data_IF_245420831379
#
_entry.id   IF_245420831379
#
_cell.length_a   1.000
_cell.length_b   1.000
_cell.length_c   1.000
_cell.angle_alpha   90.00
_cell.angle_beta   90.00
_cell.angle_gamma   90.00
#
_symmetry.space_group_name_H-M   'P 1'
#
loop_
_entity.id
_entity.type
_entity.pdbx_description
1 polymer ?
#
# COMPACT_ATOMS: atom_id res chain seq x y z
N UNK A 1 22.45 6.21 5.84
CA UNK A 1 22.88 5.24 4.90
C UNK A 1 21.68 3.77 5.44
N UNK A 2 21.33 3.79 6.88
CA UNK A 2 20.61 2.26 7.22
C UNK A 2 18.93 2.58 6.56
N UNK A 3 18.15 4.19 6.74
CA UNK A 3 17.12 4.25 5.87
C UNK A 3 17.04 3.89 4.21
N UNK A 4 17.67 4.31 3.85
CA UNK A 4 16.95 3.95 2.82
C UNK A 4 16.99 2.60 1.52
N UNK A 5 17.42 1.30 2.19
CA UNK A 5 17.09 -0.36 2.41
C UNK A 5 16.07 -0.15 2.50
N UNK A 6 15.58 -0.08 3.74
CA UNK A 6 14.33 -0.47 4.59
C UNK A 6 13.11 0.74 3.93
N UNK A 7 13.50 1.79 2.91
CA UNK A 7 12.54 2.54 2.36
C UNK A 7 12.49 2.02 1.26
N UNK A 8 13.21 1.68 0.30
CA UNK A 8 13.12 0.62 -0.80
C UNK A 8 12.29 -0.36 -0.97
N UNK A 9 12.38 -1.76 0.60
CA UNK A 9 11.51 -2.68 0.65
C UNK A 9 10.70 -2.31 0.86
N UNK A 10 9.64 -1.31 1.78
CA UNK A 10 8.55 -0.75 1.86
C UNK A 10 7.67 -0.34 0.28
N UNK A 11 9.17 -0.02 -0.62
CA UNK A 11 8.34 0.61 -2.18
C UNK A 11 7.80 -0.38 -2.65
N UNK A 12 8.81 -1.83 -2.47
CA UNK A 12 8.33 -2.78 -3.16
C UNK A 12 7.55 -3.80 -2.66
N UNK A 13 7.45 -3.81 -1.49
CA UNK A 13 6.15 -4.20 -0.78
C UNK A 13 5.02 -3.80 -0.83
N UNK A 14 4.62 -2.17 -1.21
CA UNK A 14 3.46 -1.04 -1.91
C UNK A 14 3.50 -1.75 -3.40
N UNK A 15 4.11 -1.95 -4.13
CA UNK A 15 4.46 -2.31 -5.63
C UNK A 15 3.93 -3.94 -5.53
N UNK A 16 4.28 -4.93 -5.06
CA UNK A 16 3.62 -6.23 -5.32
C UNK A 16 2.13 -6.07 -4.78
N UNK A 17 1.57 -5.58 -3.71
CA UNK A 17 0.37 -5.38 -3.04
C UNK A 17 -0.64 -4.41 -4.10
N UNK A 18 -0.03 -3.46 -5.22
CA UNK A 18 -0.79 -2.75 -6.19
C UNK A 18 -0.95 -3.85 -7.60
N UNK A 19 0.47 -4.85 -7.53
CA UNK A 19 -0.13 -5.60 -8.74
C UNK A 19 -0.68 -6.96 -8.70
N UNK A 20 -0.85 -7.17 -7.49
CA UNK A 20 -1.54 -8.66 -6.86
C UNK A 20 -2.96 -7.83 -6.76
N UNK A 21 -3.46 -6.98 -6.72
CA UNK A 21 -4.93 -6.37 -6.46
C UNK A 21 -5.68 -5.92 -8.59
N UNK A 22 -4.24 -5.23 -9.15
CA UNK A 22 -4.57 -4.71 -10.72
C UNK A 22 -3.84 -6.28 -11.45
N UNK A 23 -3.51 -7.25 -11.53
CA UNK A 23 -3.81 -8.54 -11.89
C UNK A 23 -5.14 -9.14 -11.97
N UNK A 24 -5.54 -8.91 -10.72
CA UNK A 24 -7.03 -9.78 -11.02
C UNK A 24 -7.95 -9.18 -11.60
N UNK A 25 -8.39 -7.47 -12.00
CA UNK A 25 -9.38 -6.75 -12.43
C UNK A 25 -8.87 -6.43 -13.86
N UNK A 26 -7.53 -6.47 -14.60
CA UNK A 26 -6.78 -6.14 -15.56
C UNK A 26 -6.36 -7.47 -16.67
N UNK A 27 -5.98 -8.42 -16.09
CA UNK A 27 -5.73 -9.50 -16.60
C UNK A 27 -6.72 -10.82 -16.76
N UNK A 28 -7.98 -10.62 -17.13
CA UNK A 28 -8.81 -11.23 -17.22
C UNK A 28 -9.08 -12.54 -17.79
N UNK A 29 -7.86 -13.16 -17.82
CA UNK A 29 -7.56 -14.32 -18.81
C UNK A 29 -6.84 -15.48 -18.03
N UNK A 30 -7.56 -16.97 -17.93
CA UNK A 30 -7.48 -18.04 -16.86
C UNK A 30 -5.78 -18.73 -16.98
N UNK A 31 -5.35 -18.21 -18.04
CA UNK A 31 -4.00 -19.17 -18.70
C UNK A 31 -2.66 -18.97 -17.97
N UNK A 32 -2.60 -17.44 -17.69
CA UNK A 32 -1.62 -16.43 -16.40
C UNK A 32 -1.89 -17.33 -15.31
N UNK A 33 -3.00 -16.87 -15.24
CA UNK A 33 -3.51 -17.08 -13.27
C UNK A 33 -3.19 -18.77 -13.26
N UNK A 34 -3.54 -19.54 -13.75
CA UNK A 34 -3.61 -20.63 -13.62
C UNK A 34 -1.81 -21.29 -13.41
N UNK A 35 -1.20 -20.77 -14.36
CA UNK A 35 0.45 -21.55 -14.04
C UNK A 35 1.60 -21.34 -13.40
N UNK A 36 1.91 -19.70 -13.53
CA UNK A 36 3.06 -18.94 -12.43
C UNK A 36 2.25 -18.56 -11.35
N UNK A 37 1.11 -17.96 -10.48
CA UNK A 37 0.40 -17.39 -9.67
C UNK A 37 0.03 -18.10 -8.31
N UNK A 38 -1.39 -18.60 -9.25
CA UNK A 38 -1.99 -19.75 -8.24
C UNK A 38 -1.13 -20.72 -7.53
N UNK A 39 0.13 -21.30 -8.31
CA UNK A 39 1.10 -22.03 -7.52
C UNK A 39 2.09 -21.79 -6.15
N UNK A 40 3.18 -20.73 -6.59
CA UNK A 40 3.17 -19.72 -5.50
C UNK A 40 3.42 -18.76 -4.78
N UNK A 41 2.53 -17.39 -5.35
CA UNK A 41 2.27 -15.98 -4.97
C UNK A 41 0.73 -16.02 -4.72
N UNK A 42 -0.04 -16.47 -5.20
CA UNK A 42 -1.36 -15.76 -5.08
C UNK A 42 -2.19 -16.06 -4.53
N UNK A 43 -2.15 -16.98 -3.71
CA UNK A 43 -2.46 -16.95 -2.52
C UNK A 43 -2.26 -16.39 -0.95
N UNK A 44 -1.35 -15.63 -0.99
CA UNK A 44 -0.47 -15.03 0.22
C UNK A 44 -0.76 -13.50 -0.21
N UNK A 45 -0.75 -12.89 -1.05
CA UNK A 45 -1.14 -11.72 -1.44
C UNK A 45 -0.96 -10.55 0.03
N UNK A 46 -1.85 -11.05 1.16
CA UNK A 46 -2.28 -10.36 2.42
C UNK A 46 -0.67 -10.29 3.39
N UNK A 47 0.52 -11.14 2.96
CA UNK A 47 1.81 -11.22 3.59
C UNK A 47 2.54 -9.74 2.90
N UNK A 48 2.20 -9.39 1.72
CA UNK A 48 2.86 -8.87 1.52
C UNK A 48 2.20 -6.63 2.19
N UNK A 49 1.25 -6.94 1.96
CA UNK A 49 0.26 -5.81 3.16
C UNK A 49 1.01 -5.84 4.46
N UNK A 50 0.95 -7.22 5.28
CA UNK A 50 1.40 -7.22 6.27
C UNK A 50 2.99 -6.12 6.56
N UNK A 51 3.81 -6.99 5.64
CA UNK A 51 5.27 -6.52 5.27
C UNK A 51 5.22 -4.81 5.45
N UNK A 52 4.30 -4.39 4.32
CA UNK A 52 4.15 -3.08 4.33
C UNK A 52 4.01 -1.97 5.01
N UNK A 53 3.12 -2.62 6.14
CA UNK A 53 2.87 -1.96 7.32
C UNK A 53 3.72 -2.36 8.60
N UNK A 54 4.54 -3.28 8.67
CA UNK A 54 5.94 -3.05 9.64
C UNK A 54 6.62 -2.48 9.25
N UNK A 55 7.30 -2.30 7.94
CA UNK A 55 7.97 -1.74 7.47
C UNK A 55 7.96 -0.11 7.67
N UNK A 56 6.52 0.42 7.30
CA UNK A 56 5.81 1.92 8.02
C UNK A 56 6.25 1.93 9.34
N UNK A 57 5.54 1.16 9.86
CA UNK A 57 5.23 1.32 11.74
C UNK A 57 7.15 1.61 12.35
N UNK A 58 7.68 0.42 11.63
CA UNK A 58 9.32 0.38 12.01
C UNK A 58 10.08 1.83 11.60
N UNK A 59 9.81 2.38 10.57
CA UNK A 59 10.65 3.42 10.06
C UNK A 59 10.03 4.68 10.69
N UNK A 60 8.71 5.21 11.02
CA UNK A 60 8.35 5.98 11.71
C UNK A 60 8.63 5.93 12.88
N UNK A 61 8.79 4.97 13.99
CA UNK A 61 9.05 4.45 14.84
C UNK A 61 10.56 5.06 15.35
N UNK A 62 11.38 4.59 14.31
CA UNK A 62 12.47 5.06 14.46
C UNK A 62 13.18 6.53 14.07
N UNK A 63 12.43 7.35 13.29
CA UNK A 63 12.52 8.35 12.83
C UNK A 63 12.36 9.42 13.71
N UNK A 64 10.56 9.08 14.42
CA UNK A 64 10.11 9.90 15.93
C UNK A 64 10.46 8.73 17.06
N UNK A 65 11.45 8.20 17.35
CA UNK A 65 12.29 7.68 18.25
C UNK A 65 12.98 8.72 19.45
N UNK A 66 13.28 9.52 19.26
CA UNK A 66 13.26 10.38 20.32
C UNK A 66 12.11 11.58 21.59
N UNK A 67 10.87 11.37 20.52
CA UNK A 67 9.87 11.14 21.10
C UNK A 67 9.16 10.14 21.89
N UNK A 68 9.21 8.72 21.50
CA UNK A 68 9.34 7.53 22.02
C UNK A 68 10.13 6.88 23.38
N UNK A 69 11.52 7.87 23.22
CA UNK A 69 12.56 6.57 23.81
C UNK A 69 12.20 7.46 25.52
N UNK A 70 11.49 8.74 25.59
CA UNK A 70 11.27 8.95 26.50
C UNK A 70 9.65 8.95 26.46
N UNK A 71 9.07 7.54 27.62
CA UNK A 71 8.23 7.08 27.98
C UNK A 71 7.07 8.36 28.53
N UNK A 72 6.41 9.11 27.44
CA UNK A 72 5.90 10.08 27.82
C UNK A 72 4.77 10.33 26.77
N UNK A 73 3.61 10.54 27.65
CA UNK A 73 2.25 10.39 26.88
C UNK A 73 2.36 11.31 25.80
N UNK A 74 2.66 12.66 26.20
CA UNK A 74 3.07 13.57 24.94
C UNK A 74 3.57 13.28 23.87
N UNK A 75 4.70 12.40 23.78
CA UNK A 75 5.87 12.48 22.41
C UNK A 75 5.25 11.10 21.81
N UNK A 76 4.29 9.90 22.95
CA UNK A 76 3.24 8.88 21.96
C UNK A 76 2.07 9.65 21.35
N UNK A 77 2.07 10.85 21.38
CA UNK A 77 0.48 11.20 21.45
C UNK A 77 0.89 12.03 19.37
N UNK A 78 2.23 13.21 20.03
CA UNK A 78 2.89 13.44 18.77
C UNK A 78 3.19 12.46 17.43
N UNK A 79 3.43 11.21 18.01
CA UNK A 79 3.97 9.84 17.15
C UNK A 79 2.62 9.46 16.77
N UNK A 80 1.62 9.74 17.19
CA UNK A 80 -0.17 8.88 16.75
C UNK A 80 -0.47 10.68 15.70
N UNK A 81 -0.55 11.16 15.97
CA UNK A 81 -0.75 12.53 15.26
C UNK A 81 0.29 12.88 13.87
N UNK A 82 1.64 12.67 13.87
CA UNK A 82 2.14 12.21 12.90
C UNK A 82 1.78 11.54 11.77
N UNK A 83 1.39 10.29 12.46
CA UNK A 83 0.55 9.10 11.88
C UNK A 83 -0.94 9.80 11.07
N UNK A 84 -1.53 10.03 11.91
CA UNK A 84 -2.68 10.57 11.14
C UNK A 84 -2.93 11.54 10.33
N UNK A 85 -2.05 12.26 10.17
CA UNK A 85 -1.56 13.61 9.30
C UNK A 85 -0.74 13.38 8.42
N UNK A 86 -0.23 11.84 8.03
CA UNK A 86 0.14 11.44 6.75
C UNK A 86 -0.77 10.54 6.56
N UNK A 87 -1.53 10.03 7.01
CA UNK A 87 -2.62 8.45 6.54
C UNK A 87 -3.85 9.44 6.23
N UNK A 88 -4.45 10.61 6.87
CA UNK A 88 -5.87 10.70 6.95
C UNK A 88 -6.09 12.15 5.74
N UNK A 89 -5.09 12.84 5.27
CA UNK A 89 -5.56 14.14 4.33
C UNK A 89 -5.53 13.10 2.85
N UNK A 90 -4.92 11.77 2.38
CA UNK A 90 -4.97 11.26 1.44
C UNK A 90 -6.21 10.41 1.48
N UNK A 91 -6.82 9.61 3.19
CA UNK A 91 -8.11 8.96 3.10
C UNK A 91 -8.98 9.12 2.83
N UNK A 92 -9.43 10.98 3.60
CA UNK A 92 -10.11 11.79 3.37
C UNK A 92 -10.65 12.12 1.66
N UNK A 93 -9.88 12.33 1.18
CA UNK A 93 -9.99 12.81 -0.16
C UNK A 93 -10.47 11.51 -0.96
N UNK A 94 -10.36 10.35 -0.75
CA UNK A 94 -10.17 9.26 -1.72
C UNK A 94 -11.84 8.84 -1.19
N UNK A 95 -11.92 8.60 0.33
CA UNK A 95 -13.24 8.58 0.68
C UNK A 95 -14.57 9.38 0.51
N UNK A 96 -14.05 11.30 0.21
CA UNK A 96 -14.60 11.61 -0.34
C UNK A 96 -15.76 11.64 -1.73
N UNK A 97 -14.34 11.07 -2.10
CA UNK A 97 -14.60 10.63 -3.34
C UNK A 97 -15.56 9.40 -3.54
N UNK A 98 -15.06 8.41 -3.02
CA UNK A 98 -15.69 7.41 -2.90
C UNK A 98 -17.47 7.77 -2.92
N UNK A 99 -17.44 8.42 -1.66
CA UNK A 99 -18.84 8.38 -1.18
C UNK A 99 -19.25 9.51 -2.05
N UNK A 100 -18.99 10.62 -3.02
CA UNK A 100 -19.92 11.39 -3.99
C UNK A 100 -20.36 10.45 -5.23
N UNK A 101 -19.11 9.52 -5.59
CA UNK A 101 -19.58 8.73 -6.16
C UNK A 101 -20.37 7.51 -6.56
N UNK A 102 -21.20 6.74 -5.06
CA UNK A 102 -21.34 5.97 -4.39
C UNK A 102 -23.22 7.02 -4.52
N UNK A 103 -22.62 7.76 -3.69
CA UNK A 103 -24.25 8.70 -3.77
C UNK A 103 -24.43 9.20 -5.08
N UNK A 104 -23.89 9.65 -5.83
CA UNK A 104 -24.72 9.85 -7.28
C UNK A 104 -25.05 8.43 -8.28
N UNK A 105 -24.77 7.20 -7.33
CA UNK A 105 -24.81 6.29 -8.47
C UNK A 105 -26.08 5.49 -7.77
N UNK A 106 -26.02 5.73 -6.44
CA UNK A 106 -26.77 4.89 -5.96
C UNK A 106 -28.40 5.39 -4.51
N UNK A 107 -28.05 6.93 -5.00
CA UNK A 107 -28.86 7.56 -4.12
C UNK A 107 -28.36 7.51 -2.25
N UNK A 108 -28.96 8.78 -1.86
CA UNK A 108 -29.02 8.64 -0.35
C UNK A 108 -29.17 7.48 0.86
N UNK A 109 -30.08 6.71 0.31
CA UNK A 109 -30.61 6.20 1.31
C UNK A 109 -29.88 4.85 1.46
N UNK A 110 -28.63 4.78 0.65
CA UNK A 110 -27.47 3.71 0.54
C UNK A 110 -26.57 3.69 1.99
N UNK A 111 -26.36 4.85 2.64
CA UNK A 111 -25.91 5.33 3.67
C UNK A 111 -26.30 4.97 5.41
N UNK A 112 -27.65 4.49 5.31
CA UNK A 112 -28.17 4.12 6.49
C UNK A 112 -28.49 3.00 6.71
N UNK A 113 -27.94 2.12 6.26
CA UNK A 113 -28.00 0.42 6.46
C UNK A 113 -26.35 0.24 7.04
N UNK A 114 -25.59 0.98 7.85
CA UNK A 114 -23.88 0.72 6.93
C UNK A 114 -23.54 0.54 9.29
N UNK A 115 -24.66 0.39 9.90
CA UNK A 115 -24.08 -0.41 11.16
C UNK A 115 -23.74 -1.52 11.66
N UNK A 116 -24.64 -2.46 11.02
CA UNK A 116 -24.49 -3.60 10.71
C UNK A 116 -22.83 -4.15 9.66
N UNK A 117 -22.56 -3.66 8.74
CA UNK A 117 -21.36 -3.90 8.20
C UNK A 117 -20.48 -2.91 8.61
N UNK A 118 -20.01 -2.11 9.42
CA UNK A 118 -19.65 -1.85 10.39
C UNK A 118 -18.99 -2.70 11.44
N UNK A 119 -20.24 -3.46 12.08
CA UNK A 119 -19.64 -3.90 13.34
C UNK A 119 -19.35 -5.18 12.62
N UNK A 120 -19.49 -6.00 11.58
CA UNK A 120 -19.14 -7.11 10.62
C UNK A 120 -17.50 -6.83 10.15
N UNK A 121 -17.45 -5.56 9.53
CA UNK A 121 -15.81 -5.53 9.67
C UNK A 121 -15.11 -5.21 10.83
N UNK A 122 -15.19 -4.68 12.00
CA UNK A 122 -14.52 -5.11 13.24
C UNK A 122 -14.62 -6.40 13.37
N UNK A 123 -15.64 -7.20 13.40
CA UNK A 123 -15.12 -9.06 13.68
C UNK A 123 -14.20 -9.26 12.42
N UNK A 124 -14.36 -9.10 11.26
CA UNK A 124 -13.39 -10.05 10.21
C UNK A 124 -11.98 -9.36 10.80
N UNK A 125 -11.84 -7.64 10.99
CA UNK A 125 -10.72 -7.56 11.24
C UNK A 125 -10.18 -8.47 12.64
N UNK A 126 -11.09 -8.74 13.78
CA UNK A 126 -10.43 -9.54 15.12
C UNK A 126 -9.80 -10.86 14.53
N UNK A 127 -10.53 -11.48 13.71
CA UNK A 127 -10.73 -13.22 13.33
C UNK A 127 -9.18 -12.71 12.37
N UNK A 128 -9.07 -11.58 11.69
CA UNK A 128 -7.79 -11.56 10.54
C UNK A 128 -6.55 -11.60 11.64
N UNK A 129 -6.21 -11.18 12.72
CA UNK A 129 -5.40 -11.25 13.28
C UNK A 129 -5.34 -12.30 14.09
N UNK A 130 -6.05 -13.56 14.16
CA UNK A 130 -5.39 -14.71 14.39
C UNK A 130 -4.97 -15.97 13.38
N UNK A 131 -4.18 -15.60 12.37
CA UNK A 131 -3.72 -16.46 11.10
C UNK A 131 -2.84 -16.89 11.40
N UNK A 132 -2.19 -18.37 11.18
CA UNK A 132 -0.88 -18.97 11.98
C UNK A 132 -0.03 -18.94 10.97
N UNK A 133 -0.20 -17.66 10.28
CA UNK A 133 0.84 -17.59 9.19
C UNK A 133 1.29 -16.71 9.84
N UNK A 134 1.04 -15.42 10.28
CA UNK A 134 1.73 -13.88 11.16
C UNK A 134 2.34 -14.60 12.05
N UNK A 135 2.35 -15.50 12.77
CA UNK A 135 3.33 -16.33 14.18
C UNK A 135 4.74 -16.33 13.35
N UNK A 136 5.08 -16.81 12.41
CA UNK A 136 6.30 -16.69 11.55
C UNK A 136 6.50 -15.94 10.93
N UNK A 137 5.89 -14.97 9.43
CA UNK A 137 5.92 -14.15 9.32
C UNK A 137 6.27 -12.69 10.19
N UNK A 138 5.94 -12.83 11.04
CA UNK A 138 6.37 -11.33 12.43
C UNK A 138 7.73 -10.83 12.34
N UNK A 139 8.29 -12.56 13.04
CA UNK A 139 9.51 -12.60 12.99
C UNK A 139 10.62 -12.45 12.60
N UNK A 140 10.20 -13.30 11.35
CA UNK A 140 11.16 -13.59 9.65
C UNK A 140 11.11 -11.65 9.37
N UNK A 141 10.02 -10.81 9.49
CA UNK A 141 10.01 -9.98 8.99
C UNK A 141 10.97 -8.79 9.86
N UNK A 142 10.85 -8.91 11.25
CA UNK A 142 11.51 -8.37 12.11
C UNK A 142 12.81 -8.72 11.81
N UNK A 143 13.77 -9.78 11.84
CA UNK A 143 15.05 -10.73 11.62
C UNK A 143 15.62 -9.63 10.31
N UNK A 144 14.23 -9.74 8.75
CA UNK A 144 15.43 -9.17 8.09
C UNK A 144 15.36 -7.81 8.24
N UNK A 145 14.18 -6.59 8.98
CA UNK A 145 14.76 -5.33 9.11
C UNK A 145 16.09 -5.20 10.01
N UNK A 146 16.18 -6.01 11.18
CA UNK A 146 17.67 -5.94 11.98
C UNK A 146 18.77 -5.91 10.89
N UNK A 147 18.17 -7.55 10.28
CA UNK A 147 19.85 -7.71 9.38
C UNK A 147 20.06 -6.78 7.85
N UNK A 148 19.06 -6.00 7.65
CA UNK A 148 19.09 -4.91 6.71
C UNK A 148 19.58 -3.28 7.40
N UNK A 149 19.38 -3.12 8.65
CA UNK A 149 19.38 -2.01 9.51
C UNK A 149 20.72 -2.50 9.49
N UNK A 150 21.51 -3.33 9.64
CA UNK A 150 23.07 -3.22 10.24
C UNK A 150 23.71 -3.78 8.48
N UNK A 151 23.45 -4.18 7.38
CA UNK A 151 24.38 -4.57 6.28
C UNK A 151 24.41 -3.46 5.63
N UNK A 152 26.13 -3.57 5.11
CA UNK A 152 26.58 -2.70 4.34
C UNK A 152 27.08 -3.22 2.97
N UNK A 153 26.71 -4.36 2.71
CA UNK A 153 27.25 -5.26 1.61
C UNK A 153 26.65 -4.64 0.29
N UNK A 154 27.10 -5.45 -1.25
CA UNK A 154 26.63 -4.95 -2.74
C UNK A 154 24.83 -5.02 -2.33
N UNK A 155 24.39 -5.64 -2.06
CA UNK A 155 23.31 -5.79 -2.03
C UNK A 155 22.33 -4.64 -1.67
N UNK A 156 22.81 -4.20 -0.28
CA UNK A 156 22.43 -3.00 0.28
C UNK A 156 22.05 -1.52 -0.35
N UNK A 157 23.43 -1.69 -1.55
CA UNK A 157 23.89 -0.35 -2.69
C UNK A 157 23.11 -0.93 -4.03
N UNK A 158 22.82 -1.43 -4.09
CA UNK A 158 21.28 -1.72 -4.81
C UNK A 158 19.72 -1.25 -4.38
N UNK A 159 19.50 -1.59 -3.05
CA UNK A 159 18.44 -0.68 -2.61
C UNK A 159 18.91 0.58 -2.19
N UNK A 160 19.57 0.98 -1.91
CA UNK A 160 19.77 2.47 -1.33
C UNK A 160 19.98 3.41 -2.58
N UNK A 161 20.29 2.75 -4.16
CA UNK A 161 19.69 3.46 -5.46
C UNK A 161 18.85 4.27 -5.22
N UNK A 162 19.26 5.70 -5.62
CA UNK A 162 17.86 6.80 -5.68
C UNK A 162 16.75 6.67 -6.53
N UNK A 163 16.20 5.51 -7.77
CA UNK A 163 15.29 5.38 -8.04
C UNK A 163 14.39 4.42 -7.20
N UNK A 164 15.08 3.44 -6.85
CA UNK A 164 14.56 2.19 -5.62
C UNK A 164 14.23 2.89 -4.35
N UNK A 165 15.22 3.77 -3.26
CA UNK A 165 14.40 4.92 -2.86
C UNK A 165 13.33 5.60 -3.01
N UNK A 166 13.12 6.06 -4.05
CA UNK A 166 12.44 6.84 -4.60
C UNK A 166 10.56 6.09 -4.33
N UNK A 167 10.69 4.75 -4.90
CA UNK A 167 9.74 3.94 -4.77
C UNK A 167 9.24 4.17 -3.33
N UNK A 168 10.10 3.46 -2.92
CA UNK A 168 10.15 3.75 -1.05
C UNK A 168 9.34 4.92 -0.27
N UNK A 169 9.86 6.31 -0.81
CA UNK A 169 9.08 7.98 -0.34
C UNK A 169 7.64 7.69 -1.31
N UNK A 170 7.82 7.28 -2.24
CA UNK A 170 5.99 7.29 -2.39
C UNK A 170 5.06 6.18 -2.35
N UNK A 171 5.62 5.57 -2.07
CA UNK A 171 5.13 3.94 -1.57
C UNK A 171 3.71 4.24 -0.63
N UNK A 172 3.48 5.17 0.00
CA UNK A 172 2.47 5.68 1.18
C UNK A 172 1.03 6.20 -0.79
N UNK A 173 1.64 6.68 -1.21
CA UNK A 173 0.46 7.14 -2.38
C UNK A 173 0.62 5.78 -3.27
N UNK A 174 1.03 4.97 -3.48
CA UNK A 174 1.05 3.81 -4.54
C UNK A 174 0.36 3.53 -3.92
N UNK A 175 -0.02 2.86 -2.38
CA UNK A 175 -0.91 1.97 -1.24
C UNK A 175 -2.45 2.41 -1.41
N UNK A 176 -2.19 3.84 -1.18
CA UNK A 176 -3.09 4.76 -1.66
C UNK A 176 -4.21 4.53 -3.16
N UNK A 177 -3.56 4.86 -3.93
CA UNK A 177 -3.90 5.49 -5.37
C UNK A 177 -4.40 4.15 -6.30
N UNK A 178 -3.65 3.06 -5.79
CA UNK A 178 -3.74 1.90 -6.54
C UNK A 178 -5.52 0.95 -6.41
N UNK A 179 -5.99 1.73 -5.61
CA UNK A 179 -7.58 1.06 -5.57
C UNK A 179 -8.33 2.18 -6.21
N UNK A 180 -7.51 3.41 -6.64
CA UNK A 180 -8.40 3.95 -7.76
C UNK A 180 -8.02 3.78 -9.12
N UNK A 181 -6.87 3.38 -9.46
CA UNK A 181 -6.38 2.73 -10.97
C UNK A 181 -7.24 1.44 -11.14
N UNK A 182 -7.29 0.76 -10.32
CA UNK A 182 -8.21 -0.27 -10.00
C UNK A 182 -9.44 -0.19 -10.57
N UNK A 183 -10.17 0.62 -10.07
CA UNK A 183 -11.34 1.61 -10.48
C UNK A 183 -11.09 1.50 -11.68
N UNK A 184 -10.12 2.89 -12.04
CA UNK A 184 -10.32 3.04 -13.66
C UNK A 184 -10.25 1.74 -14.79
N UNK A 185 -9.98 1.09 -14.26
CA UNK A 185 -9.36 -0.46 -15.30
C UNK A 185 -10.76 -1.39 -15.19
N UNK A 186 -11.53 -1.15 -14.14
CA UNK A 186 -12.66 -1.84 -13.98
C UNK A 186 -13.74 -1.65 -15.27
N UNK A 187 -14.30 -0.90 -15.63
CA UNK A 187 -15.38 -0.24 -16.89
C UNK A 187 -14.69 -0.91 -18.29
N UNK A 188 -13.49 -1.69 -18.33
CA UNK A 188 -13.36 -2.42 -20.05
C UNK A 188 -13.96 -3.59 -20.20
N UNK A 189 -15.19 -3.96 -20.55
CA UNK A 189 -15.89 -4.82 -20.74
C UNK A 189 -15.43 -6.51 -21.07
N UNK A 190 -15.69 -7.23 -20.31
CA UNK A 190 -15.16 -8.27 -20.40
C UNK A 190 -15.03 -8.90 -21.74
N UNK A 191 -16.06 -9.03 -22.88
CA UNK A 191 -16.13 -9.22 -24.33
C UNK A 191 -15.22 -8.54 -24.58
N UNK A 192 -14.65 -7.54 -24.32
CA UNK A 192 -13.67 -6.95 -25.48
C UNK A 192 -12.06 -7.36 -25.29
N UNK A 193 -11.92 -7.14 -23.42
CA UNK A 193 -10.51 -8.27 -22.59
C UNK A 193 -10.62 -9.86 -23.62
N UNK A 194 -11.41 -10.51 -23.88
CA UNK A 194 -11.61 -11.74 -24.09
C UNK A 194 -10.84 -12.00 -25.79
N UNK A 195 -11.27 -10.69 -26.35
CA UNK A 195 -11.10 -10.44 -27.98
C UNK A 195 -9.20 -10.58 -27.88
N UNK A 196 -8.63 -9.76 -26.88
CA UNK A 196 -7.78 -9.40 -27.14
C UNK A 196 -6.35 -10.77 -26.78
N UNK A 197 -4.57 -10.53 -27.47
CA UNK A 197 -4.09 -12.01 -27.38
C UNK A 197 -3.55 -11.39 -26.18
N UNK A 198 -3.21 -12.70 -25.35
CA UNK A 198 -2.54 -12.35 -23.87
C UNK A 198 -1.64 -12.10 -23.61
N UNK A 199 -0.45 -11.31 -24.18
CA UNK A 199 0.36 -10.11 -23.92
C UNK A 199 -0.09 -9.22 -23.83
N UNK A 200 -1.30 -8.30 -24.58
CA UNK A 200 -2.13 -7.64 -24.07
C UNK A 200 -2.20 -7.18 -22.76
N UNK A 201 -3.16 -7.73 -21.98
CA UNK A 201 -2.95 -8.32 -20.42
C UNK A 201 -1.44 -7.97 -19.89
N UNK A 202 -0.82 -8.45 -20.72
CA UNK A 202 0.73 -8.18 -19.59
C UNK A 202 0.84 -6.48 -20.11
N UNK A 203 0.42 -5.98 -20.97
CA UNK A 203 0.86 -4.84 -21.30
C UNK A 203 0.16 -3.72 -20.74
N UNK A 204 -1.10 -4.05 -20.53
CA UNK A 204 -1.91 -3.20 -19.86
C UNK A 204 -1.52 -3.19 -18.37
N UNK A 205 -1.42 -4.14 -17.68
CA UNK A 205 -1.11 -4.53 -16.63
C UNK A 205 0.35 -3.48 -16.30
N UNK A 206 1.30 -3.84 -17.03
CA UNK A 206 2.86 -2.89 -17.47
C UNK A 206 1.86 -1.12 -16.91
N UNK A 207 0.95 -1.03 -17.85
CA UNK A 207 0.67 0.28 -18.27
C UNK A 207 -0.11 0.15 -16.92
N UNK A 208 -1.04 -0.08 -16.62
CA UNK A 208 -1.45 0.07 -14.96
C UNK A 208 -0.72 0.17 -14.15
N UNK A 209 0.55 -0.19 -13.94
CA UNK A 209 1.30 -0.15 -12.43
C UNK A 209 1.94 1.53 -13.11
N UNK A 210 2.82 1.81 -13.94
CA UNK A 210 3.11 3.21 -14.61
C UNK A 210 2.36 4.20 -14.10
N UNK A 211 1.00 3.87 -14.28
CA UNK A 211 -0.09 5.21 -14.28
C UNK A 211 -0.13 5.28 -12.59
N UNK A 212 -0.45 3.98 -11.60
CA UNK A 212 -0.24 4.20 -10.61
C UNK A 212 0.92 5.06 -9.86
N UNK A 213 2.38 4.58 -10.39
CA UNK A 213 3.63 5.21 -9.92
C UNK A 213 3.24 6.49 -10.60
N UNK A 214 2.84 7.14 -11.57
CA UNK A 214 3.04 8.38 -12.57
C UNK A 214 2.27 9.22 -11.35
N UNK A 215 0.73 8.58 -10.84
CA UNK A 215 -0.07 9.29 -9.96
C UNK A 215 0.21 9.26 -8.73
N UNK A 216 0.74 8.64 -8.09
CA UNK A 216 1.87 8.44 -7.28
C UNK A 216 2.52 9.02 -6.86
N UNK A 217 3.45 9.61 -7.55
CA UNK A 217 5.33 10.52 -7.94
C UNK A 217 4.18 11.84 -7.77
N UNK A 218 3.04 12.44 -8.80
CA UNK A 218 2.71 13.65 -8.75
C UNK A 218 1.73 13.72 -7.24
N UNK A 219 0.94 12.90 -6.81
CA UNK A 219 0.28 13.39 -5.50
C UNK A 219 1.40 13.62 -4.28
N UNK A 220 2.48 13.00 -4.10
CA UNK A 220 3.28 12.62 -3.83
C UNK A 220 4.50 14.23 -3.62
N UNK A 221 4.32 15.00 -5.09
CA UNK A 221 5.13 15.77 -5.40
C UNK A 221 4.17 17.01 -4.79
N UNK A 222 2.57 17.05 -5.03
CA UNK A 222 2.15 18.24 -5.23
C UNK A 222 1.11 18.48 -3.96
N UNK A 223 0.67 17.32 -3.20
CA UNK A 223 -0.22 17.32 -1.42
C UNK A 223 0.74 16.46 -0.52
N UNK A 224 1.22 15.50 -0.73
CA UNK A 224 2.00 14.58 0.52
C UNK A 224 2.88 15.72 1.19
N UNK A 225 4.02 16.15 -0.08
CA UNK A 225 5.18 16.83 0.12
C UNK A 225 4.39 18.34 1.35
N UNK A 226 3.86 18.88 0.36
CA UNK A 226 3.45 20.11 1.09
C UNK A 226 2.13 20.32 1.99
N UNK A 227 1.62 19.32 2.04
CA UNK A 227 0.90 19.23 3.42
C UNK A 227 2.21 18.99 4.49
N UNK A 228 2.74 17.63 4.37
CA UNK A 228 3.82 17.48 5.58
C UNK A 228 4.39 18.46 5.95
N UNK A 229 5.05 19.49 5.18
CA UNK A 229 5.72 20.81 5.58
C UNK A 229 5.38 21.44 6.38
N UNK A 230 3.59 22.05 5.82
CA UNK A 230 2.82 22.97 6.77
C UNK A 230 2.27 21.89 7.59
N UNK A 231 2.47 20.86 8.29
CA UNK A 231 1.84 20.66 9.17
C UNK A 231 3.04 19.88 9.98
N UNK A 232 4.25 20.00 9.68
CA UNK A 232 5.37 19.47 10.48
C UNK A 232 6.56 20.91 10.71
N UNK A 233 6.18 21.79 10.24
CA UNK A 233 6.75 23.21 10.19
C UNK A 233 8.19 23.14 9.44
N UNK A 234 8.62 21.54 8.59
CA UNK A 234 10.02 21.39 8.29
C UNK A 234 9.72 20.90 6.71
#
# INVERSE_FOLDING_TARGET
MVFGSLTTMRGVAALLVAFLHLRYRVIGVPLFDLYIFQFRFGNRGYLWVDFFFILSGFILAYRYGDACSKLNLRGYGHFVWQRVARIWPLNVVTVLIAIIYLGSKYGASYLRRDAIAAAIFCAIFVVFTYTTYDFYFVPLAAGLILCLSLAQGPFTRVLEWRPMVLLGEISFSIYMLHGFVLWLCQDIPASFKARLPFWTGALWLLAAHLLVIGLSYLSFKFIERPAHRALTGR
#
